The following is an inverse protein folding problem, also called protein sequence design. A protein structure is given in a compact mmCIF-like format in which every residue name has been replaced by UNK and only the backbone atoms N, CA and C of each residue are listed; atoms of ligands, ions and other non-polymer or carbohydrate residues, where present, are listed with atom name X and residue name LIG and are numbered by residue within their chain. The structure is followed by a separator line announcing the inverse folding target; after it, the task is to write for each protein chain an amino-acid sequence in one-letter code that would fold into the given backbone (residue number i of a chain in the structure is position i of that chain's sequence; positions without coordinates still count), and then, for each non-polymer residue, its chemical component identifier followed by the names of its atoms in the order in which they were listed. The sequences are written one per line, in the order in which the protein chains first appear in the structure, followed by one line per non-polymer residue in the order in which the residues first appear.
data_IF_730432572185
#
_entry.id   IF_730432572185
#
_cell.length_a   1.000
_cell.length_b   1.000
_cell.length_c   1.000
_cell.angle_alpha   90.00
_cell.angle_beta   90.00
_cell.angle_gamma   90.00
#
_symmetry.space_group_name_H-M   'P 1'
#
loop_
_entity.id
_entity.type
_entity.pdbx_description
1 polymer ?
#
# COMPACT_ATOMS: atom_id res chain seq x y z
N UNK A 1 6.35 -17.55 -10.98
CA UNK A 1 4.94 -17.37 -11.16
C UNK A 1 4.21 -16.49 -9.87
N UNK A 2 4.99 -16.90 -8.54
CA UNK A 2 4.11 -16.42 -7.69
C UNK A 2 4.17 -14.53 -7.56
N UNK A 3 5.71 -14.55 -7.83
CA UNK A 3 6.21 -13.27 -7.97
C UNK A 3 5.71 -12.28 -8.53
N UNK A 4 5.41 -12.69 -9.85
CA UNK A 4 4.63 -12.05 -10.54
C UNK A 4 3.15 -11.34 -10.71
N UNK A 5 2.15 -12.80 -10.08
CA UNK A 5 0.96 -12.47 -9.77
C UNK A 5 0.64 -11.52 -8.45
N UNK A 6 1.51 -11.40 -7.84
CA UNK A 6 1.61 -10.66 -6.56
C UNK A 6 2.12 -9.17 -6.98
N UNK A 7 3.06 -8.85 -7.69
CA UNK A 7 3.17 -8.11 -8.88
C UNK A 7 1.96 -7.30 -9.07
N UNK A 8 1.71 -7.97 -9.88
CA UNK A 8 0.55 -7.81 -10.78
C UNK A 8 -0.49 -7.10 -10.48
N UNK A 9 -0.96 -8.07 -9.26
CA UNK A 9 -2.20 -7.58 -8.45
C UNK A 9 -2.19 -6.45 -7.32
N UNK A 10 -0.51 -6.09 -6.86
CA UNK A 10 -0.75 -5.00 -6.23
C UNK A 10 -0.39 -4.04 -7.40
N UNK A 11 0.06 -3.82 -8.19
CA UNK A 11 0.27 -2.85 -9.27
C UNK A 11 -1.56 -2.76 -9.91
N UNK A 12 -2.57 -3.52 -10.17
CA UNK A 12 -3.72 -3.42 -10.30
C UNK A 12 -4.49 -2.67 -8.63
N UNK A 13 -4.31 -3.29 -7.75
CA UNK A 13 -4.67 -2.49 -6.51
C UNK A 13 -3.97 -0.67 -6.70
N UNK A 14 -2.74 -0.59 -6.40
CA UNK A 14 -2.08 1.01 -7.07
C UNK A 14 -2.88 1.43 -7.98
N UNK A 15 -3.04 1.13 -9.11
CA UNK A 15 -4.18 1.89 -9.91
C UNK A 15 -5.22 1.90 -10.02
N UNK A 16 -5.73 1.48 -9.32
CA UNK A 16 -7.67 1.05 -8.36
C UNK A 16 -7.12 3.00 -7.68
N UNK A 17 -6.43 2.85 -6.62
CA UNK A 17 -6.53 4.09 -5.66
C UNK A 17 -5.87 5.10 -6.41
N UNK A 18 -5.14 5.41 -7.21
CA UNK A 18 -5.03 6.00 -8.17
C UNK A 18 -6.08 6.76 -8.98
N UNK A 19 -7.29 5.90 -9.61
CA UNK A 19 -8.18 5.73 -10.14
C UNK A 19 -9.23 7.02 -9.32
N UNK A 20 -9.13 6.64 -8.21
CA UNK A 20 -9.80 6.79 -7.07
C UNK A 20 -9.63 8.12 -6.85
N UNK A 21 -8.40 8.32 -6.51
CA UNK A 21 -7.83 9.97 -6.41
C UNK A 21 -8.66 10.95 -7.49
N UNK A 22 -7.96 10.33 -8.73
CA UNK A 22 -8.58 11.21 -9.94
C UNK A 22 -9.89 11.33 -10.54
N UNK A 23 -10.94 10.37 -9.77
CA UNK A 23 -12.06 10.46 -9.26
C UNK A 23 -12.73 11.45 -8.65
N UNK A 24 -11.91 11.99 -7.61
CA UNK A 24 -12.12 12.09 -6.19
C UNK A 24 -11.78 14.59 -7.21
N UNK A 25 -11.08 14.30 -7.98
CA UNK A 25 -10.77 15.40 -8.59
C UNK A 25 -11.71 15.97 -9.44
N UNK A 26 -12.34 15.19 -9.85
CA UNK A 26 -13.08 15.62 -11.12
C UNK A 26 -14.47 15.34 -10.72
N UNK A 27 -14.82 15.19 -9.05
CA UNK A 27 -16.23 14.98 -8.90
C UNK A 27 -17.26 15.90 -8.75
N UNK A 28 -16.74 17.06 -8.85
CA UNK A 28 -17.91 18.15 -9.30
C UNK A 28 -17.74 18.80 -10.33
N UNK A 29 -16.93 18.18 -11.82
CA UNK A 29 -16.83 19.05 -12.84
C UNK A 29 -17.72 18.86 -13.66
N UNK A 30 -18.05 19.64 -13.93
CA UNK A 30 -19.42 19.68 -15.02
C UNK A 30 -20.90 19.68 -14.85
N UNK A 31 -20.68 20.15 -13.43
CA UNK A 31 -22.23 20.23 -12.48
C UNK A 31 -22.44 21.76 -12.61
N UNK A 32 -23.51 22.37 -12.63
CA UNK A 32 -23.61 23.81 -12.13
C UNK A 32 -24.79 23.74 -10.57
N UNK A 33 -23.38 24.74 -10.08
CA UNK A 33 -22.91 24.94 -8.48
C UNK A 33 -24.79 25.77 -7.95
N UNK A 34 -25.31 26.36 -9.12
CA UNK A 34 -26.33 27.07 -8.52
C UNK A 34 -27.70 26.47 -8.78
N UNK A 35 -27.89 25.08 -9.14
CA UNK A 35 -28.68 24.16 -8.63
C UNK A 35 -28.83 23.94 -6.86
N UNK A 36 -27.84 23.71 -6.26
CA UNK A 36 -27.67 24.03 -5.27
C UNK A 36 -28.71 25.16 -4.16
N UNK A 37 -29.51 26.41 -4.77
CA UNK A 37 -30.16 27.15 -4.05
C UNK A 37 -31.35 26.61 -4.58
N UNK A 38 -31.98 25.91 -5.43
CA UNK A 38 -33.27 25.47 -5.96
C UNK A 38 -34.04 24.65 -4.86
N UNK A 39 -35.05 24.53 -4.72
CA UNK A 39 -35.69 24.05 -3.63
C UNK A 39 -35.43 22.30 -4.09
N UNK A 40 -35.63 21.62 -3.01
CA UNK A 40 -35.84 19.95 -2.87
C UNK A 40 -36.19 18.98 -4.07
N UNK A 41 -37.86 19.23 -4.43
CA UNK A 41 -38.15 19.30 -5.51
C UNK A 41 -38.06 19.68 -6.76
N UNK A 42 -37.06 20.32 -7.07
CA UNK A 42 -36.68 20.65 -8.04
C UNK A 42 -36.05 19.92 -8.89
N UNK A 43 -36.37 19.18 -10.38
CA UNK A 43 -35.85 18.26 -11.10
C UNK A 43 -34.40 18.49 -11.33
N UNK A 44 -34.16 19.66 -11.61
CA UNK A 44 -32.46 19.48 -11.91
C UNK A 44 -31.70 19.47 -10.50
N UNK A 45 -32.55 20.05 -10.00
CA UNK A 45 -31.62 19.69 -8.62
C UNK A 45 -31.47 17.97 -8.31
N UNK A 46 -32.95 17.32 -8.29
CA UNK A 46 -32.53 15.61 -8.23
C UNK A 46 -31.82 15.27 -9.15
N UNK A 47 -31.47 15.39 -10.91
CA UNK A 47 -31.15 14.90 -11.43
C UNK A 47 -29.23 14.94 -11.38
N UNK A 48 -29.19 16.77 -11.24
CA UNK A 48 -27.29 16.70 -10.04
C UNK A 48 -27.63 15.38 -9.00
N UNK A 49 -28.31 15.83 -8.01
CA UNK A 49 -28.14 14.50 -6.71
C UNK A 49 -27.45 13.30 -7.44
N UNK A 50 -28.63 13.04 -8.14
CA UNK A 50 -28.46 11.64 -8.89
C UNK A 50 -26.79 11.27 -9.78
N UNK A 51 -26.65 12.38 -10.35
CA UNK A 51 -24.86 12.11 -11.05
C UNK A 51 -24.52 12.08 -10.13
N UNK A 52 -24.03 13.21 -9.02
CA UNK A 52 -23.35 12.76 -7.74
C UNK A 52 -23.28 11.44 -7.15
N UNK A 53 -24.39 10.99 -6.48
CA UNK A 53 -24.78 10.07 -5.59
C UNK A 53 -24.33 8.46 -6.71
N UNK A 54 -24.48 8.75 -7.99
CA UNK A 54 -23.77 7.41 -9.12
C UNK A 54 -21.72 7.86 -8.87
N UNK A 55 -21.55 9.00 -9.11
CA UNK A 55 -20.27 9.15 -9.21
C UNK A 55 -19.70 8.47 -7.63
N UNK A 56 -20.16 9.12 -6.40
CA UNK A 56 -20.00 8.77 -5.27
C UNK A 56 -20.18 7.09 -5.30
N UNK A 57 -21.11 6.36 -5.78
CA UNK A 57 -21.24 4.84 -5.89
C UNK A 57 -20.42 4.29 -6.43
N UNK A 58 -20.32 4.92 -7.36
CA UNK A 58 -18.70 4.14 -8.44
C UNK A 58 -17.01 4.00 -7.69
N UNK A 59 -16.97 5.02 -6.60
CA UNK A 59 -15.94 5.62 -6.42
C UNK A 59 -15.77 5.19 -4.72
N UNK A 60 -17.12 4.38 -4.19
CA UNK A 60 -16.99 3.85 -3.28
C UNK A 60 -16.88 2.04 -3.57
N UNK A 61 -17.29 2.00 -4.10
CA UNK A 61 -17.19 0.62 -4.91
C UNK A 61 -16.06 0.17 -5.48
N UNK A 62 -14.87 1.06 -5.96
CA UNK A 62 -13.72 0.82 -6.30
C UNK A 62 -12.79 1.02 -5.05
N UNK A 63 -12.72 2.32 -4.01
CA UNK A 63 -12.30 1.58 -2.57
C UNK A 63 -12.24 0.71 -2.43
N UNK A 64 -13.41 0.09 -1.80
CA UNK A 64 -13.90 -0.84 -1.21
C UNK A 64 -13.44 -2.43 -1.86
N UNK A 65 -13.28 -2.16 -3.43
CA UNK A 65 -12.88 -3.21 -3.95
C UNK A 65 -11.21 -3.11 -3.46
N UNK A 66 -10.59 -2.38 -3.59
CA UNK A 66 -9.12 -2.42 -2.96
C UNK A 66 -8.71 -2.88 -1.86
N UNK A 67 -9.82 -2.61 -0.35
CA UNK A 67 -9.74 -2.79 0.64
C UNK A 67 -10.19 -4.28 0.71
N UNK A 68 -11.00 -5.07 -0.10
CA UNK A 68 -11.55 -6.76 -0.06
C UNK A 68 -9.95 -6.97 -1.10
N UNK A 69 -9.51 -6.75 -1.44
CA UNK A 69 -8.62 -7.39 -2.43
C UNK A 69 -7.27 -7.40 -1.64
N UNK A 70 -7.27 -6.47 -1.05
CA UNK A 70 -5.86 -6.29 0.34
C UNK A 70 -5.85 -7.38 1.30
N UNK A 71 -7.43 -7.12 1.81
CA UNK A 71 -7.71 -8.63 3.00
C UNK A 71 -7.47 -9.81 2.23
N UNK A 72 -8.07 -10.19 1.61
CA UNK A 72 -7.65 -11.43 0.66
C UNK A 72 -6.34 -12.03 0.41
N UNK A 73 -5.42 -10.79 -0.04
CA UNK A 73 -4.04 -11.12 -0.18
C UNK A 73 -3.63 -11.07 0.90
N UNK A 74 -4.03 -10.48 2.57
CA UNK A 74 -3.50 -10.94 3.37
C UNK A 74 -3.51 -12.09 3.85
N UNK A 75 -4.86 -12.60 3.86
CA UNK A 75 -5.14 -14.16 4.04
C UNK A 75 -4.67 -15.05 3.74
N UNK A 76 -4.46 -14.97 2.33
CA UNK A 76 -3.85 -16.02 1.62
C UNK A 76 -2.24 -15.92 1.81
N UNK A 77 -1.71 -14.57 1.52
CA UNK A 77 -0.06 -14.64 1.19
C UNK A 77 0.60 -14.23 2.74
N UNK A 78 -0.02 -14.30 4.34
CA UNK A 78 0.21 -13.85 5.35
C UNK A 78 1.50 -14.82 5.52
N UNK A 79 1.04 -16.13 5.77
CA UNK A 79 1.66 -17.28 6.30
C UNK A 79 2.68 -17.77 5.37
N UNK A 80 2.83 -17.61 4.33
CA UNK A 80 3.89 -18.00 2.97
C UNK A 80 4.85 -16.82 3.20
N UNK A 81 4.50 -15.47 3.73
CA UNK A 81 5.35 -14.47 3.79
C UNK A 81 6.28 -14.34 4.85
N UNK A 82 5.44 -14.94 6.03
CA UNK A 82 6.13 -14.88 7.01
C UNK A 82 7.51 -15.94 6.83
N UNK A 83 7.48 -17.40 6.28
CA UNK A 83 8.04 -18.47 5.82
C UNK A 83 9.39 -17.79 4.98
N UNK A 84 8.86 -16.65 4.09
CA UNK A 84 10.18 -16.40 3.13
C UNK A 84 10.63 -15.11 4.48
N UNK A 85 9.98 -14.13 4.83
CA UNK A 85 10.96 -13.39 5.76
C UNK A 85 12.25 -14.49 6.55
N UNK A 86 11.39 -15.57 7.58
CA UNK A 86 12.13 -15.73 8.77
C UNK A 86 13.63 -16.57 7.53
N UNK A 87 13.22 -17.70 6.13
CA UNK A 87 14.19 -18.24 5.81
C UNK A 87 14.46 -17.07 4.78
N UNK A 88 14.53 -15.79 4.27
CA UNK A 88 15.82 -15.03 3.45
C UNK A 88 16.56 -14.57 5.06
N UNK A 89 15.82 -14.07 6.05
CA UNK A 89 17.00 -13.43 7.14
C UNK A 89 18.11 -14.08 7.57
N UNK A 90 17.38 -16.20 7.24
CA UNK A 90 18.50 -16.68 7.57
C UNK A 90 19.64 -16.77 6.55
N UNK A 91 18.96 -16.84 5.26
CA UNK A 91 19.93 -16.95 4.12
C UNK A 91 20.77 -15.82 4.22
N UNK A 92 19.80 -14.64 4.21
CA UNK A 92 21.10 -13.05 4.71
C UNK A 92 22.21 -13.21 5.47
N UNK A 93 21.94 -13.60 6.25
CA UNK A 93 23.14 -13.80 7.75
C UNK A 93 24.00 -15.08 7.21
N UNK A 94 23.74 -15.60 6.83
CA UNK A 94 24.95 -17.14 6.08
C UNK A 94 25.58 -16.61 5.12
N UNK A 95 24.93 -15.72 4.26
CA UNK A 95 25.53 -15.15 2.63
C UNK A 95 26.49 -14.52 3.72
N UNK A 96 25.94 -13.26 4.13
CA UNK A 96 26.73 -12.38 4.70
C UNK A 96 28.38 -12.83 5.47
N UNK A 97 28.25 -14.08 6.40
CA UNK A 97 29.20 -14.58 6.85
C UNK A 97 30.22 -15.32 5.78
N UNK A 98 29.54 -16.17 5.16
CA UNK A 98 30.49 -16.40 3.94
C UNK A 98 31.47 -15.46 2.91
N UNK A 99 30.84 -14.77 2.89
CA UNK A 99 31.68 -13.45 1.87
C UNK A 99 32.12 -12.63 2.76
N UNK A 100 32.58 -12.83 3.97
CA UNK A 100 33.11 -11.90 4.89
C UNK A 100 34.16 -13.44 5.34
N UNK A 101 33.97 -14.48 5.48
CA UNK A 101 35.14 -15.57 5.31
C UNK A 101 36.14 -15.98 4.05
N UNK A 102 35.57 -15.77 3.31
CA UNK A 102 36.05 -15.56 1.77
C UNK A 102 36.72 -14.25 1.48
N UNK A 103 36.58 -13.53 1.88
CA UNK A 103 37.33 -12.30 1.92
C UNK A 103 38.32 -11.82 2.75
N UNK A 104 38.13 -12.77 4.16
CA UNK A 104 39.27 -12.44 4.79
C UNK A 104 40.50 -13.61 4.00
N UNK A 105 40.24 -14.41 3.51
CA UNK A 105 40.84 -14.82 2.63
C UNK A 105 41.49 -14.50 1.45
N UNK A 106 40.80 -13.83 1.07
CA UNK A 106 41.38 -12.82 0.01
C UNK A 106 40.73 -13.09 -1.25
N UNK A 107 39.97 -14.07 -1.42
CA UNK A 107 38.58 -14.43 -2.29
C UNK A 107 37.67 -13.69 -2.58
N UNK A 108 37.36 -13.05 -3.72
CA UNK A 108 36.07 -12.50 -3.76
C UNK A 108 35.46 -13.44 -4.61
N UNK A 109 34.34 -14.12 -3.54
CA UNK A 109 33.04 -14.83 -4.42
C UNK A 109 32.30 -14.13 -5.43
N UNK A 110 32.15 -13.94 -6.14
CA UNK A 110 30.89 -13.32 -7.33
C UNK A 110 29.50 -14.06 -7.30
N UNK A 111 29.29 -15.28 -6.81
CA UNK A 111 28.33 -16.11 -7.19
C UNK A 111 27.62 -15.68 -5.39
N UNK A 112 28.21 -15.83 -4.30
CA UNK A 112 27.98 -15.15 -2.97
C UNK A 112 27.34 -13.96 -3.00
N UNK A 113 28.21 -12.55 -3.51
CA UNK A 113 27.89 -11.52 -3.81
C UNK A 113 26.13 -11.39 -4.26
N UNK A 114 26.24 -12.14 -5.51
CA UNK A 114 25.27 -12.34 -6.09
C UNK A 114 23.51 -12.97 -5.53
N UNK A 115 23.93 -14.27 -4.70
CA UNK A 115 22.55 -14.66 -4.16
C UNK A 115 22.60 -13.94 -3.01
N UNK A 116 23.59 -13.03 -2.04
CA UNK A 116 23.21 -12.20 -1.17
C UNK A 116 22.36 -10.80 -1.36
N UNK A 117 22.56 -10.33 -3.02
CA UNK A 117 21.55 -9.09 -3.16
C UNK A 117 20.58 -9.86 -3.48
N UNK A 118 20.27 -11.19 -4.27
CA UNK A 118 19.11 -11.58 -4.98
C UNK A 118 18.21 -11.71 -3.49
N UNK A 119 18.67 -12.35 -2.70
CA UNK A 119 18.01 -12.55 -1.20
C UNK A 119 17.42 -11.51 -0.35
N UNK A 120 18.53 -10.31 -0.48
CA UNK A 120 17.58 -8.73 0.03
C UNK A 120 16.85 -8.30 -0.77
N UNK A 121 16.73 -8.40 -2.42
CA UNK A 121 15.57 -7.77 -3.08
C UNK A 121 14.34 -8.19 -2.90
N UNK A 122 14.80 -10.05 -2.65
CA UNK A 122 13.48 -10.32 -2.34
C UNK A 122 13.15 -10.00 -0.97
N UNK A 123 13.24 -10.02 0.04
CA UNK A 123 12.87 -9.36 1.25
C UNK A 123 12.44 -7.59 1.18
N UNK A 124 12.77 -6.74 0.45
CA UNK A 124 12.97 -6.09 -0.31
C UNK A 124 11.72 -5.58 -0.87
N UNK A 125 11.47 -6.07 -1.69
CA UNK A 125 10.11 -5.90 -2.79
C UNK A 125 8.87 -6.22 -2.16
N UNK A 126 8.57 -6.69 -1.14
CA UNK A 126 7.16 -6.84 -0.69
C UNK A 126 6.97 -5.65 0.19
N UNK A 127 8.00 -5.58 1.12
CA UNK A 127 7.97 -4.33 2.30
C UNK A 127 8.21 -2.71 1.60
N UNK A 128 8.59 -3.09 0.42
CA UNK A 128 8.58 -1.28 -0.50
C UNK A 128 7.23 -1.54 -1.02
N UNK A 129 6.72 -2.25 -1.94
CA UNK A 129 5.54 -2.35 -1.96
C UNK A 129 4.00 -1.95 -0.75
N UNK A 130 4.28 -2.82 0.03
CA UNK A 130 3.46 -2.69 1.56
C UNK A 130 3.40 -0.59 1.84
N UNK A 131 4.30 -0.46 1.78
CA UNK A 131 4.53 1.14 2.44
C UNK A 131 4.05 2.06 0.85
N UNK A 132 4.83 1.43 -0.31
CA UNK A 132 3.59 2.57 -1.38
C UNK A 132 2.25 2.25 -1.35
N UNK A 133 1.70 1.19 -1.25
CA UNK A 133 0.27 1.26 -0.95
C UNK A 133 -0.59 1.97 0.40
N UNK A 134 0.53 1.43 1.53
CA UNK A 134 0.47 2.11 2.77
C UNK A 134 -0.03 4.00 2.07
N UNK A 135 0.79 4.65 1.78
CA UNK A 135 1.23 5.70 1.75
C UNK A 135 0.23 6.28 0.08
N UNK A 136 -0.14 5.99 -0.82
CA UNK A 136 -0.84 5.54 -1.76
C UNK A 136 -2.50 5.82 -1.04
N UNK A 137 -3.00 4.75 -0.06
CA UNK A 137 -3.98 5.02 1.00
C UNK A 137 -4.28 6.28 1.26
N UNK A 138 -2.91 6.84 2.06
CA UNK A 138 -2.97 8.40 2.57
C UNK A 138 -3.42 9.48 1.61
N UNK A 139 -2.60 9.16 0.32
CA UNK A 139 -3.53 10.22 -0.69
C UNK A 139 -4.96 10.18 -0.99
N UNK A 140 -5.28 9.49 -1.38
CA UNK A 140 -6.44 8.93 -1.38
C UNK A 140 -7.51 9.99 -0.35
N UNK A 141 -7.23 9.69 1.35
CA UNK A 141 -7.74 10.81 1.79
C UNK A 141 -7.43 12.09 2.17
N UNK A 142 -6.26 12.73 1.64
CA UNK A 142 -5.67 13.77 0.95
C UNK A 142 -5.96 14.61 0.04
N UNK A 143 -6.38 13.81 -0.98
CA UNK A 143 -7.26 13.92 -2.38
C UNK A 143 -8.76 14.00 -1.95
N UNK A 144 -9.46 13.50 -0.63
CA UNK A 144 -10.92 13.51 -0.12
C UNK A 144 -11.23 14.95 0.31
N UNK A 145 -10.45 15.27 1.30
CA UNK A 145 -9.82 16.33 1.73
C UNK A 145 -9.69 17.68 0.71
N UNK A 146 -9.27 17.86 -0.60
CA UNK A 146 -8.90 18.90 -1.63
C UNK A 146 -10.09 18.79 -2.28
N UNK A 147 -11.08 17.97 -2.01
CA UNK A 147 -11.72 17.94 -3.52
C UNK A 147 -13.01 18.74 -3.49
N UNK A 148 -12.73 19.65 -3.11
CA UNK A 148 -13.76 21.17 -2.53
C UNK A 148 -15.43 21.15 -1.78
N UNK A 149 -15.31 19.43 -1.17
CA UNK A 149 -16.75 19.50 -0.50
C UNK A 149 -16.83 20.55 0.40
N UNK A 150 -15.91 21.24 0.79
CA UNK A 150 -16.42 22.17 2.03
C UNK A 150 -16.86 23.91 1.56
N UNK A 151 -16.17 23.84 0.24
CA UNK A 151 -16.06 25.11 -0.33
C UNK A 151 -17.65 25.51 -1.66
N UNK A 152 -17.87 24.01 -1.96
CA UNK A 152 -19.14 23.54 -2.72
C UNK A 152 -20.43 23.69 -1.81
N UNK A 153 -21.61 24.19 -2.18
CA UNK A 153 -22.77 23.90 -1.94
C UNK A 153 -23.56 22.46 -1.71
N UNK A 154 -22.92 22.02 -3.41
CA UNK A 154 -23.27 20.71 -3.66
C UNK A 154 -22.35 19.81 -3.08
N UNK A 155 -21.20 19.96 -2.26
CA UNK A 155 -20.52 19.49 -1.46
C UNK A 155 -21.45 18.62 0.07
N UNK A 156 -22.00 19.96 0.20
CA UNK A 156 -22.76 18.76 1.62
C UNK A 156 -23.91 18.50 1.78
N UNK A 157 -24.10 17.91 0.35
CA UNK A 157 -24.98 16.43 -0.55
C UNK A 157 -24.21 15.16 0.03
N UNK A 158 -22.52 15.63 -0.12
CA UNK A 158 -21.81 14.37 -0.14
C UNK A 158 -20.97 14.42 1.20
N UNK A 159 -21.01 15.19 1.92
CA UNK A 159 -20.44 15.47 2.90
C UNK A 159 -19.99 13.73 4.19
N UNK A 160 -21.20 13.23 4.42
CA UNK A 160 -21.58 12.06 4.88
C UNK A 160 -20.64 11.21 4.41
N UNK A 161 -20.30 10.87 3.43
CA UNK A 161 -20.29 9.73 2.16
C UNK A 161 -18.82 10.42 1.94
N UNK A 162 -17.80 11.33 1.95
CA UNK A 162 -17.05 11.47 1.41
C UNK A 162 -16.06 11.70 2.98
N UNK A 163 -16.60 12.34 3.80
CA UNK A 163 -16.11 11.94 5.42
C UNK A 163 -15.98 10.12 5.89
N UNK A 164 -17.01 8.98 5.24
CA UNK A 164 -16.55 8.03 5.83
C UNK A 164 -15.65 7.49 4.77
N UNK A 165 -15.14 7.75 3.65
CA UNK A 165 -14.66 7.55 2.61
C UNK A 165 -12.82 7.99 3.06
N UNK A 166 -12.81 9.08 3.99
CA UNK A 166 -11.53 10.20 4.16
C UNK A 166 -11.40 8.96 5.64
N UNK A 167 -11.82 8.96 6.56
CA UNK A 167 -11.63 7.89 7.93
C UNK A 167 -11.72 6.40 7.06
N UNK A 168 -11.94 6.23 6.30
CA UNK A 168 -11.42 4.64 5.73
C UNK A 168 -10.15 4.48 5.20
N UNK A 169 -9.94 5.20 4.29
CA UNK A 169 -8.93 5.84 3.83
C UNK A 169 -7.09 6.35 4.62
N UNK A 170 -7.74 6.69 5.83
CA UNK A 170 -6.51 7.21 6.83
C UNK A 170 -6.45 5.68 8.03
N UNK A 171 -6.98 4.49 7.53
CA UNK A 171 -6.64 3.06 8.46
C UNK A 171 -5.60 2.57 7.38
N UNK A 172 -4.24 2.19 7.97
CA UNK A 172 -3.18 1.48 7.51
C UNK A 172 -3.65 0.54 6.56
N UNK A 173 -3.81 0.24 5.52
CA UNK A 173 -3.26 -0.85 4.67
C UNK A 173 -2.27 -1.71 5.03
N UNK A 174 -2.49 -1.97 5.90
CA UNK A 174 -0.93 -2.68 6.10
C UNK A 174 -1.94 -4.47 5.77
N UNK A 175 -0.82 -5.11 5.27
CA UNK A 175 -0.59 -6.77 5.72
C UNK A 175 -0.21 -7.05 6.91
N UNK A 176 -1.59 -7.43 7.56
CA UNK A 176 -1.33 -7.61 8.82
C UNK A 176 -1.49 -9.25 9.29
N UNK A 177 -0.26 -10.05 9.55
CA UNK A 177 -0.50 -11.27 9.55
C UNK A 177 -0.40 -11.88 11.28
N UNK A 178 -0.39 -12.58 11.69
CA UNK A 178 -0.58 -13.30 13.35
C UNK A 178 1.25 -13.84 13.08
N UNK A 179 1.85 -12.89 14.23
CA UNK A 179 3.32 -13.37 14.34
C UNK A 179 4.18 -12.34 13.84
N UNK A 180 4.09 -11.38 13.11
CA UNK A 180 4.85 -10.44 11.93
C UNK A 180 4.60 -8.95 12.30
N UNK A 181 5.07 -8.08 12.41
CA UNK A 181 4.61 -6.52 12.92
C UNK A 181 4.69 -6.11 11.49
N UNK A 182 3.83 -4.82 11.02
CA UNK A 182 3.49 -4.63 9.23
C UNK A 182 4.63 -4.96 8.66
N UNK A 183 4.03 -5.68 7.16
CA UNK A 183 5.04 -4.90 6.20
C UNK A 183 5.32 -3.66 5.86
N UNK A 184 6.80 -3.08 6.53
CA UNK A 184 6.80 -1.83 6.37
C UNK A 184 8.52 -1.77 5.62
N UNK A 185 8.93 -0.67 4.87
CA UNK A 185 10.44 -0.65 5.25
C UNK A 185 11.09 -0.41 6.40
N UNK A 186 10.41 0.04 7.67
CA UNK A 186 10.58 -0.25 9.14
C UNK A 186 11.15 -1.67 9.03
N UNK A 187 10.27 -2.14 9.12
CA UNK A 187 10.43 -4.14 9.10
C UNK A 187 11.71 -4.48 8.45
N UNK A 188 11.69 -3.92 7.14
CA UNK A 188 13.02 -4.05 6.93
C UNK A 188 13.84 -3.73 7.22
N UNK A 189 14.16 -2.71 7.81
CA UNK A 189 15.36 -2.10 8.23
C UNK A 189 15.67 -2.60 9.27
N UNK A 190 14.57 -3.11 10.41
CA UNK A 190 14.91 -3.39 11.78
C UNK A 190 15.61 -5.06 11.47
N UNK A 191 15.14 -5.85 10.15
CA UNK A 191 15.63 -7.03 9.92
C UNK A 191 16.86 -7.05 9.11
N UNK A 192 17.01 -5.58 8.52
CA UNK A 192 18.84 -5.50 8.05
C UNK A 192 19.65 -5.81 9.01
N UNK A 193 19.49 -4.45 10.27
CA UNK A 193 20.00 -4.89 11.68
C UNK A 193 20.58 -5.52 12.46
N UNK A 194 18.96 -6.42 12.47
CA UNK A 194 19.13 -7.11 13.63
C UNK A 194 20.08 -8.77 12.87
N UNK A 195 20.37 -8.67 11.61
CA UNK A 195 21.34 -9.44 10.82
C UNK A 195 22.80 -9.28 10.60
N UNK A 196 22.87 -7.97 10.93
CA UNK A 196 23.97 -7.26 10.55
C UNK A 196 24.87 -6.92 12.58
N UNK A 197 23.65 -7.54 13.24
CA UNK A 197 24.56 -7.15 14.70
C UNK A 197 24.54 -8.58 15.20
N UNK A 198 24.12 -10.01 14.19
CA UNK A 198 24.01 -11.43 14.37
C UNK A 198 25.52 -11.62 13.68
N UNK A 199 25.79 -11.09 12.48
CA UNK A 199 27.25 -10.77 12.03
C UNK A 199 28.53 -10.35 12.76
N UNK A 200 28.13 -9.31 12.81
CA UNK A 200 29.23 -8.82 14.35
C UNK A 200 29.70 -10.20 15.16
N UNK A 201 28.63 -10.46 15.92
CA UNK A 201 28.80 -11.47 16.79
C UNK A 201 29.86 -12.61 17.06
N UNK A 202 29.40 -13.20 15.35
CA UNK A 202 29.92 -14.64 14.37
C UNK A 202 31.12 -14.22 14.33
N UNK A 203 31.20 -13.20 13.97
CA UNK A 203 32.92 -12.22 13.65
C UNK A 203 33.44 -12.34 14.81
N UNK A 204 32.98 -11.91 16.28
CA UNK A 204 33.78 -11.95 17.11
C UNK A 204 34.32 -12.70 17.66
N UNK A 205 33.28 -14.19 17.96
CA UNK A 205 33.44 -15.18 17.98
C UNK A 205 34.44 -16.28 17.25
N UNK A 206 34.87 -16.07 15.69
CA UNK A 206 35.68 -16.96 15.22
C UNK A 206 37.15 -15.70 15.17
#
# INVERSE_FOLDING_TARGET
VYVYIQFHVLLHNYYLLELVILSFGVIFDGLDVGVAYLPVRDERRIAVQRTLNKRMERIVTWHNSVFKSIAKISKIQGAPLVYQVMFSSAAVCLMMYQIADKLDNGVVDILFIMLFSAATIQLWVPCHLGTMLRNKAFEVADACWHCGWHETLLGRLLKTDIMIVMVRAQQPLSIKFTGLPNLSLETFSSKMSSAYSLFNMLRQYN
#
